data_IF_943242942394
#
_entry.id   IF_943242942394
#
_cell.length_a   1.000
_cell.length_b   1.000
_cell.length_c   1.000
_cell.angle_alpha   90.00
_cell.angle_beta   90.00
_cell.angle_gamma   90.00
#
_symmetry.space_group_name_H-M   'P 1'
#
loop_
_entity.id
_entity.type
_entity.pdbx_description
1 polymer ?
#
# COMPACT_ATOMS: atom_id res chain seq x y z
N UNK A 1 -37.07 8.02 -8.55
CA UNK A 1 -36.58 8.70 -8.94
C UNK A 1 -36.46 9.85 -7.21
N UNK A 2 -36.98 10.56 -6.81
CA UNK A 2 -36.64 11.37 -5.38
C UNK A 2 -36.35 9.91 -4.60
N UNK A 3 -37.05 8.88 -4.03
CA UNK A 3 -36.35 7.74 -3.41
C UNK A 3 -35.11 6.95 -3.72
N UNK A 4 -34.85 7.30 -4.52
CA UNK A 4 -33.05 6.49 -5.02
C UNK A 4 -32.53 7.93 -4.71
N UNK A 5 -32.54 9.24 -5.10
CA UNK A 5 -31.75 10.25 -4.43
C UNK A 5 -31.43 10.22 -3.45
N UNK A 6 -33.00 9.98 -2.57
CA UNK A 6 -32.69 10.80 -1.17
C UNK A 6 -32.01 9.04 -0.43
N UNK A 7 -31.65 7.94 -1.09
CA UNK A 7 -30.92 7.20 -0.33
C UNK A 7 -29.31 7.41 -0.90
N UNK A 8 -29.10 7.56 -2.36
CA UNK A 8 -27.61 8.24 -2.82
C UNK A 8 -27.26 8.96 -1.62
N UNK A 9 -27.96 9.81 -1.43
CA UNK A 9 -27.42 11.29 -0.61
C UNK A 9 -27.26 11.05 0.59
N UNK A 10 -27.92 9.99 1.42
CA UNK A 10 -28.37 9.24 2.57
C UNK A 10 -27.02 8.58 3.01
N UNK A 11 -26.46 7.51 2.18
CA UNK A 11 -25.82 6.66 1.75
C UNK A 11 -23.88 6.86 1.54
N UNK A 12 -24.25 8.22 0.90
CA UNK A 12 -22.74 8.85 0.08
C UNK A 12 -22.53 10.04 2.07
N UNK A 13 -23.71 10.23 2.52
CA UNK A 13 -23.21 10.89 3.47
C UNK A 13 -22.82 10.01 4.80
N UNK A 14 -23.24 8.28 5.09
CA UNK A 14 -22.72 8.00 5.47
C UNK A 14 -21.22 7.22 5.73
N UNK A 15 -21.52 6.53 4.34
CA UNK A 15 -20.00 5.88 3.73
C UNK A 15 -19.28 6.58 3.09
N UNK A 16 -17.81 6.89 3.25
CA UNK A 16 -17.04 7.66 2.13
C UNK A 16 -17.07 7.01 0.60
N UNK A 17 -16.50 5.78 1.22
CA UNK A 17 -16.45 4.38 0.03
C UNK A 17 -17.33 4.25 -1.03
N UNK A 18 -18.84 4.30 -0.39
CA UNK A 18 -20.01 4.34 -1.30
C UNK A 18 -20.06 5.49 -1.66
N UNK A 19 -19.74 6.98 -1.17
CA UNK A 19 -19.43 8.23 -1.76
C UNK A 19 -18.65 8.56 -3.00
N UNK A 20 -17.45 8.10 -2.93
CA UNK A 20 -16.45 7.68 -3.69
C UNK A 20 -16.30 6.87 -4.90
N UNK A 21 -17.39 5.79 -4.42
CA UNK A 21 -18.04 4.64 -5.75
C UNK A 21 -19.10 5.55 -6.51
N UNK A 22 -19.75 6.28 -5.93
CA UNK A 22 -21.02 7.44 -6.80
C UNK A 22 -20.60 8.36 -7.45
N UNK A 23 -19.52 8.65 -7.27
CA UNK A 23 -18.77 9.83 -7.42
C UNK A 23 -18.20 9.58 -8.86
N UNK A 24 -17.05 7.97 -8.95
CA UNK A 24 -16.78 7.64 -10.03
C UNK A 24 -17.68 7.07 -10.94
N UNK A 25 -19.34 6.69 -10.85
CA UNK A 25 -20.32 6.05 -11.53
C UNK A 25 -20.54 7.37 -12.18
N UNK A 26 -20.25 8.95 -11.71
CA UNK A 26 -21.08 10.03 -12.38
C UNK A 26 -22.47 10.35 -11.89
N UNK A 27 -22.57 9.68 -10.56
CA UNK A 27 -23.93 9.59 -9.93
C UNK A 27 -24.26 11.47 -10.32
N UNK A 28 -23.90 11.87 -9.39
CA UNK A 28 -24.10 13.74 -9.60
C UNK A 28 -24.01 13.87 -10.93
N UNK A 29 -23.28 13.65 -12.06
CA UNK A 29 -23.75 13.76 -13.04
C UNK A 29 -25.05 13.29 -13.52
N UNK A 30 -25.45 12.52 -13.49
CA UNK A 30 -27.02 11.69 -14.15
C UNK A 30 -27.91 12.38 -12.92
N UNK A 31 -27.55 12.62 -11.48
CA UNK A 31 -28.74 13.47 -10.84
C UNK A 31 -28.49 14.71 -11.48
N UNK A 32 -27.89 15.30 -12.08
CA UNK A 32 -28.05 17.02 -12.55
C UNK A 32 -28.85 16.42 -14.02
N UNK A 33 -28.81 15.80 -15.29
CA UNK A 33 -29.40 15.39 -15.87
C UNK A 33 -30.59 15.01 -15.70
N UNK A 34 -30.90 14.35 -14.81
CA UNK A 34 -32.53 13.89 -14.25
C UNK A 34 -33.13 15.15 -14.23
N UNK A 35 -32.77 16.25 -13.17
CA UNK A 35 -33.22 17.55 -13.12
C UNK A 35 -33.72 17.96 -14.44
N UNK A 36 -32.83 17.91 -15.95
CA UNK A 36 -33.34 18.72 -17.00
C UNK A 36 -34.64 17.92 -17.70
N UNK A 37 -34.82 16.32 -16.97
CA UNK A 37 -35.71 15.67 -17.36
C UNK A 37 -37.04 15.87 -16.77
N UNK A 38 -37.06 15.92 -15.59
CA UNK A 38 -38.08 16.23 -14.26
C UNK A 38 -38.33 17.31 -13.80
N UNK A 39 -37.91 18.53 -13.99
CA UNK A 39 -37.78 19.52 -13.33
C UNK A 39 -39.12 20.20 -13.17
N UNK A 40 -40.31 19.97 -13.52
CA UNK A 40 -41.31 20.54 -12.66
C UNK A 40 -41.91 19.45 -11.21
N UNK A 41 -40.81 18.86 -11.24
CA UNK A 41 -41.36 18.05 -9.70
C UNK A 41 -39.98 18.45 -8.48
N UNK A 42 -40.87 19.06 -7.78
CA UNK A 42 -40.16 20.10 -6.76
C UNK A 42 -39.27 18.99 -5.87
N UNK A 43 -40.23 17.55 -4.95
CA UNK A 43 -39.48 16.87 -4.52
C UNK A 43 -38.22 16.07 -5.18
N UNK A 44 -38.49 15.59 -6.01
CA UNK A 44 -37.61 14.73 -7.32
C UNK A 44 -36.65 15.60 -8.01
N UNK A 45 -36.46 17.15 -7.57
CA UNK A 45 -35.12 18.22 -8.14
C UNK A 45 -34.33 18.29 -7.12
N UNK A 46 -35.21 19.20 -5.64
CA UNK A 46 -34.35 18.86 -4.09
C UNK A 46 -33.30 17.65 -3.79
N UNK A 47 -34.46 16.50 -3.87
CA UNK A 47 -33.70 14.84 -3.73
C UNK A 47 -32.34 14.66 -4.50
N UNK A 48 -32.58 15.24 -6.54
CA UNK A 48 -31.09 14.98 -7.17
C UNK A 48 -30.28 15.93 -6.60
N UNK A 49 -30.66 17.26 -6.22
CA UNK A 49 -29.62 18.32 -6.02
C UNK A 49 -28.73 17.84 -4.48
N UNK A 50 -29.84 17.41 -3.71
CA UNK A 50 -28.59 16.75 -2.26
C UNK A 50 -28.01 15.67 -2.66
N UNK A 51 -28.42 14.76 -3.17
CA UNK A 51 -27.76 13.62 -4.16
C UNK A 51 -26.16 13.66 -4.44
N UNK A 52 -26.40 15.07 -5.37
CA UNK A 52 -25.34 15.72 -6.39
C UNK A 52 -24.20 16.26 -4.90
N UNK A 53 -25.01 16.94 -4.24
CA UNK A 53 -24.08 18.05 -3.26
C UNK A 53 -23.73 16.99 -2.34
N UNK A 54 -24.24 16.00 -1.98
CA UNK A 54 -23.70 14.88 -1.04
C UNK A 54 -22.51 14.31 -1.54
N UNK A 55 -22.49 13.67 -3.36
CA UNK A 55 -21.63 12.91 -3.62
C UNK A 55 -20.22 13.91 -3.59
N UNK A 56 -20.38 15.28 -4.07
CA UNK A 56 -19.62 16.56 -4.22
C UNK A 56 -19.00 16.46 -3.21
N UNK A 57 -19.55 16.93 -2.04
CA UNK A 57 -18.88 17.20 -0.42
C UNK A 57 -18.26 16.17 -0.33
N UNK A 58 -18.70 14.92 -0.70
CA UNK A 58 -17.85 13.68 -0.24
C UNK A 58 -16.91 13.89 -0.81
N UNK A 59 -17.03 13.59 -2.25
CA UNK A 59 -15.55 13.97 -2.99
C UNK A 59 -14.23 15.10 -2.44
N UNK A 60 -15.00 16.11 -2.41
CA UNK A 60 -14.28 17.16 -1.69
C UNK A 60 -13.50 17.12 -0.56
N UNK A 61 -14.25 16.00 0.26
CA UNK A 61 -14.00 15.49 1.81
C UNK A 61 -13.13 14.33 1.64
N UNK A 62 -12.68 13.40 0.51
CA UNK A 62 -11.98 12.36 0.02
C UNK A 62 -10.80 12.58 -0.10
N UNK A 63 -10.81 14.08 -0.04
CA UNK A 63 -8.95 14.89 -0.30
C UNK A 63 -8.01 13.81 0.82
N UNK A 64 -6.98 14.05 0.34
CA UNK A 64 -5.69 13.76 0.78
C UNK A 64 -5.78 13.84 2.25
N UNK A 65 -5.70 13.13 2.90
CA UNK A 65 -5.23 12.72 4.22
C UNK A 65 -3.94 12.41 4.94
N UNK A 66 -3.06 13.56 5.82
CA UNK A 66 -1.83 13.40 6.61
C UNK A 66 -2.52 12.73 7.97
N UNK A 67 -2.06 11.09 7.58
CA UNK A 67 -2.08 10.49 8.80
C UNK A 67 -0.31 10.46 9.49
N UNK A 68 -0.51 10.74 10.96
CA UNK A 68 0.68 10.66 11.59
C UNK A 68 0.81 9.51 12.63
N UNK A 69 2.04 8.55 12.38
CA UNK A 69 2.23 7.30 13.41
C UNK A 69 3.35 7.28 14.38
N UNK A 70 3.49 6.57 15.22
CA UNK A 70 4.52 6.92 16.14
C UNK A 70 4.84 5.37 16.31
N UNK A 71 5.98 4.78 15.62
CA UNK A 71 6.73 3.41 16.07
C UNK A 71 8.00 3.64 16.54
N UNK A 72 7.94 2.75 17.81
CA UNK A 72 9.03 3.01 18.56
C UNK A 72 9.80 4.54 19.07
N UNK A 73 8.61 5.22 18.81
CA UNK A 73 8.99 6.74 19.57
C UNK A 73 9.38 7.34 18.00
N UNK A 74 9.19 6.95 17.21
CA UNK A 74 9.99 7.72 16.00
C UNK A 74 8.57 7.98 15.26
N UNK A 75 8.25 9.29 15.19
CA UNK A 75 7.25 9.99 14.28
C UNK A 75 7.26 9.94 12.99
N UNK A 76 6.67 9.10 11.81
CA UNK A 76 6.24 9.01 10.43
C UNK A 76 4.37 9.73 10.03
N UNK A 77 4.98 10.49 9.26
CA UNK A 77 3.84 11.26 8.68
C UNK A 77 3.66 10.55 7.31
N UNK A 78 2.26 10.39 6.52
CA UNK A 78 1.92 9.65 5.21
C UNK A 78 0.75 10.68 4.68
N UNK A 79 0.71 10.44 3.67
CA UNK A 79 -0.13 10.74 2.91
C UNK A 79 -1.41 10.00 2.50
N UNK A 80 -2.31 9.87 2.95
CA UNK A 80 -3.33 8.61 2.28
C UNK A 80 -4.04 9.88 1.31
N UNK A 81 -4.31 9.51 0.05
CA UNK A 81 -5.51 9.81 -1.11
C UNK A 81 -6.49 9.12 -1.84
N UNK A 82 -7.27 9.84 -2.65
CA UNK A 82 -8.18 8.73 -2.55
C UNK A 82 -8.33 6.94 -3.19
N UNK A 83 -8.92 5.99 -2.47
CA UNK A 83 -8.70 4.55 -3.07
C UNK A 83 -8.91 4.94 -4.46
N UNK A 84 -9.43 5.09 -5.14
CA UNK A 84 -9.30 5.64 -6.80
C UNK A 84 -7.97 5.46 -7.40
N UNK A 85 -6.84 6.03 -6.42
CA UNK A 85 -5.79 5.68 -7.21
C UNK A 85 -4.58 4.14 -6.67
N UNK A 86 -5.55 3.49 -6.06
CA UNK A 86 -5.35 2.04 -5.80
C UNK A 86 -5.53 1.94 -4.40
N UNK A 87 -5.51 0.60 -4.19
CA UNK A 87 -5.50 0.00 -3.15
C UNK A 87 -4.10 0.66 -2.42
N UNK A 88 -3.06 0.59 -2.63
CA UNK A 88 -1.81 1.51 -2.02
C UNK A 88 -2.40 2.54 -1.75
N UNK A 89 -3.35 3.63 -1.62
CA UNK A 89 -3.75 5.16 -1.16
C UNK A 89 -4.23 5.01 0.56
N UNK A 90 -3.95 4.10 0.60
CA UNK A 90 -4.57 3.60 2.03
C UNK A 90 -3.46 2.99 3.33
N UNK A 91 -3.38 3.33 4.44
CA UNK A 91 -2.27 2.81 5.50
C UNK A 91 -3.10 1.45 5.87
N UNK A 92 -2.27 0.45 5.74
CA UNK A 92 -2.70 -0.80 6.38
C UNK A 92 -1.93 -1.48 7.08
N UNK A 93 -3.04 -2.69 8.20
CA UNK A 93 -2.02 -2.70 9.25
C UNK A 93 -0.98 -3.55 9.18
N UNK A 94 -0.62 -4.48 7.91
CA UNK A 94 0.37 -5.21 7.74
C UNK A 94 1.87 -3.57 8.04
N UNK A 95 1.74 -3.10 7.30
CA UNK A 95 2.45 -1.79 7.68
C UNK A 95 2.75 -1.45 8.61
N UNK A 96 1.96 -1.17 9.89
CA UNK A 96 2.25 -0.79 10.96
C UNK A 96 2.53 -1.84 11.95
N UNK A 97 2.87 -3.21 11.77
CA UNK A 97 3.47 -4.42 12.39
C UNK A 97 4.95 -4.23 11.57
N UNK A 98 5.17 -4.15 10.13
CA UNK A 98 6.38 -4.14 9.97
C UNK A 98 7.10 -2.65 10.43
N UNK A 99 6.08 -2.22 10.04
CA UNK A 99 7.20 -1.05 11.18
C UNK A 99 7.79 -1.12 12.42
N UNK A 100 6.37 -1.66 13.79
CA UNK A 100 6.60 -1.63 14.86
C UNK A 100 8.08 -2.52 14.57
N UNK A 101 8.16 -4.00 13.91
CA UNK A 101 9.32 -4.72 14.23
C UNK A 101 10.71 -3.81 13.50
N UNK A 102 11.07 -3.09 12.78
CA UNK A 102 11.67 -2.26 12.04
C UNK A 102 12.52 -1.29 13.30
N UNK A 103 11.30 -0.59 13.54
CA UNK A 103 11.52 -0.20 15.10
C UNK A 103 11.91 -0.55 16.06
N UNK A 104 11.71 -2.00 16.56
CA UNK A 104 12.51 -2.67 17.87
C UNK A 104 13.81 -2.99 16.91
N UNK A 105 13.92 -3.74 15.91
CA UNK A 105 15.66 -3.99 15.46
C UNK A 105 15.74 -3.32 14.09
N UNK A 106 16.21 -2.00 14.74
CA UNK A 106 16.73 -0.74 13.69
C UNK A 106 17.99 -1.79 13.19
N UNK A 107 18.71 -2.22 13.44
CA UNK A 107 20.17 -2.88 12.81
C UNK A 107 19.95 -3.86 11.29
N UNK A 108 18.31 -4.10 11.09
CA UNK A 108 17.98 -4.34 10.05
C UNK A 108 18.39 -3.74 9.10
N UNK A 109 17.94 -2.57 9.14
CA UNK A 109 17.95 -1.21 8.33
C UNK A 109 19.08 -0.14 8.49
N UNK A 110 19.49 -0.53 9.45
CA UNK A 110 21.00 1.12 9.64
C UNK A 110 21.86 0.56 8.62
N UNK A 111 22.64 2.19 8.02
CA UNK A 111 23.75 2.01 6.93
C UNK A 111 23.53 1.00 5.87
N UNK A 112 21.95 0.51 5.78
CA UNK A 112 21.80 -0.17 4.53
C UNK A 112 20.49 0.15 3.38
N UNK A 113 21.16 -0.20 2.02
CA UNK A 113 20.09 0.62 1.09
C UNK A 113 18.64 -0.30 1.25
N UNK A 114 17.83 0.26 1.08
CA UNK A 114 16.82 -0.49 1.16
C UNK A 114 15.78 0.06 0.26
N UNK A 115 14.68 -0.84 -0.31
CA UNK A 115 13.72 -1.30 -1.45
C UNK A 115 12.29 -1.82 -0.43
N UNK A 116 11.76 -0.31 -0.52
CA UNK A 116 10.29 -1.30 0.05
C UNK A 116 9.45 -1.35 -1.30
N UNK A 117 8.55 -2.83 -1.47
CA UNK A 117 7.95 -2.85 -2.72
C UNK A 117 6.87 -2.88 -2.13
N UNK A 118 5.71 -2.21 -3.07
CA UNK A 118 4.66 -1.75 -2.77
C UNK A 118 4.10 -0.98 -2.01
N UNK A 119 4.93 0.15 -1.86
CA UNK A 119 5.23 1.31 -0.73
C UNK A 119 3.62 1.64 -0.29
N UNK A 120 2.63 1.89 -1.25
CA UNK A 120 1.30 2.70 -0.70
C UNK A 120 1.71 4.14 -0.07
N UNK A 121 1.67 4.13 0.72
CA UNK A 121 1.52 5.64 1.64
C UNK A 121 3.02 5.42 2.13
N UNK A 122 3.94 4.38 2.37
CA UNK A 122 5.51 4.63 2.37
C UNK A 122 5.45 5.13 3.84
N UNK A 123 5.01 4.29 4.87
CA UNK A 123 5.39 4.28 5.98
C UNK A 123 6.25 3.66 6.06
N UNK A 124 6.55 2.49 6.26
CA UNK A 124 7.78 1.62 6.68
C UNK A 124 9.14 1.59 5.91
N UNK A 125 9.39 2.22 4.52
CA UNK A 125 10.10 2.65 4.00
C UNK A 125 10.51 4.32 4.65
N UNK A 126 9.67 5.28 4.72
CA UNK A 126 10.05 6.44 5.30
C UNK A 126 10.34 6.57 6.69
N UNK A 127 9.79 5.36 7.74
CA UNK A 127 10.73 4.86 8.85
C UNK A 127 12.25 4.66 8.92
N UNK A 128 12.47 3.67 8.02
CA UNK A 128 13.46 3.08 7.62
C UNK A 128 14.72 4.00 7.41
N UNK A 129 14.37 5.34 6.65
CA UNK A 129 15.09 6.41 6.79
C UNK A 129 15.35 7.15 7.62
N UNK A 130 14.62 7.12 9.04
CA UNK A 130 14.48 7.76 10.06
C UNK A 130 15.09 6.63 11.10
N UNK A 131 15.38 5.69 10.81
CA UNK A 131 16.38 4.89 12.03
C UNK A 131 17.41 4.26 11.10
N UNK A 132 17.75 5.47 10.07
CA UNK A 132 19.33 5.49 9.58
C UNK A 132 19.71 4.52 8.89
N UNK A 133 18.85 4.44 7.47
CA UNK A 133 18.76 3.52 6.76
C UNK A 133 19.96 4.72 5.57
N UNK A 134 20.95 3.67 4.78
CA UNK A 134 21.78 4.71 4.39
C UNK A 134 21.22 5.13 2.81
N UNK A 135 20.33 4.81 2.43
CA UNK A 135 19.74 5.52 1.28
C UNK A 135 18.09 4.50 1.26
N UNK A 136 16.84 4.58 0.55
CA UNK A 136 16.01 4.03 0.72
C UNK A 136 15.13 4.30 -0.43
N UNK A 137 14.30 3.36 -1.36
CA UNK A 137 13.53 3.65 -2.40
C UNK A 137 12.72 3.37 -2.14
N UNK A 138 11.62 3.89 -1.97
CA UNK A 138 10.33 3.37 -1.82
C UNK A 138 9.60 2.63 -3.34
N UNK A 139 9.12 1.83 -3.98
CA UNK A 139 8.50 1.61 -4.70
C UNK A 139 7.28 1.15 -5.14
N UNK A 140 6.24 1.40 -6.38
CA UNK A 140 5.17 1.14 -5.98
C UNK A 140 4.86 1.32 -8.00
N UNK A 141 3.93 1.38 -8.44
CA UNK A 141 3.43 1.11 -10.18
C UNK A 141 2.85 2.35 -10.48
N UNK A 142 1.68 2.39 -9.58
CA UNK A 142 0.66 4.06 -9.99
C UNK A 142 1.79 5.48 -9.76
N UNK A 143 1.12 5.85 -10.43
CA UNK A 143 1.63 7.46 -10.38
C UNK A 143 1.22 8.10 -9.64
N UNK A 144 0.14 8.43 -9.71
CA UNK A 144 -0.82 9.11 -8.16
C UNK A 144 -0.18 8.68 -6.88
N UNK A 145 0.72 7.28 -6.95
CA UNK A 145 1.00 7.34 -5.42
C UNK A 145 2.61 7.43 -5.55
N UNK A 146 3.28 7.66 -6.48
CA UNK A 146 4.68 7.51 -6.63
C UNK A 146 4.82 9.45 -6.04
N UNK A 147 3.52 10.10 -6.45
CA UNK A 147 3.56 11.32 -6.79
C UNK A 147 3.17 11.89 -5.42
N UNK A 148 2.24 11.11 -4.38
CA UNK A 148 2.08 10.92 -2.98
C UNK A 148 2.77 10.91 -2.50
N UNK A 149 4.29 10.12 -2.37
CA UNK A 149 5.30 8.84 -1.84
C UNK A 149 6.19 10.66 -1.76
N UNK A 150 6.39 11.38 -3.03
CA UNK A 150 7.49 11.96 -2.95
C UNK A 150 7.20 13.40 -1.83
N UNK A 151 5.68 13.11 -1.82
CA UNK A 151 4.89 14.41 -1.12
C UNK A 151 5.32 13.91 0.55
N UNK A 152 4.72 12.81 1.04
CA UNK A 152 5.27 12.24 2.12
C UNK A 152 6.65 12.34 2.79
N UNK A 153 7.62 11.80 1.44
CA UNK A 153 8.95 11.95 2.15
C UNK A 153 9.20 13.71 2.10
N UNK A 154 9.38 14.52 1.73
CA UNK A 154 9.55 15.59 1.70
C UNK A 154 8.93 16.46 3.35
N UNK A 155 7.49 15.74 3.83
CA UNK A 155 6.58 16.59 4.80
C UNK A 155 7.67 15.94 6.01
N UNK A 156 8.30 14.23 5.55
CA UNK A 156 8.89 13.44 6.86
C UNK A 156 10.68 14.31 7.03
N UNK A 157 10.92 15.09 6.21
CA UNK A 157 12.41 15.58 5.96
C UNK A 157 13.78 14.52 5.52
N UNK A 158 13.30 13.66 4.97
CA UNK A 158 13.82 12.49 4.21
C UNK A 158 14.55 12.34 3.01
N UNK A 159 14.41 13.77 2.26
CA UNK A 159 14.32 13.97 1.02
C UNK A 159 15.46 13.14 0.25
N UNK A 160 17.13 13.62 1.50
CA UNK A 160 18.29 13.56 1.37
C UNK A 160 18.54 12.14 1.30
N UNK A 161 17.64 10.98 1.45
CA UNK A 161 18.03 9.54 2.04
C UNK A 161 16.93 8.68 1.80
N UNK A 162 15.94 9.55 0.81
CA UNK A 162 14.62 8.47 0.42
C UNK A 162 14.40 8.74 -0.97
N UNK A 163 13.90 8.27 -1.61
CA UNK A 163 13.17 8.30 -3.27
C UNK A 163 11.91 7.77 -3.53
N UNK A 164 10.92 7.94 -4.57
CA UNK A 164 10.20 7.03 -4.90
C UNK A 164 10.54 6.28 -6.06
N UNK A 165 10.37 5.60 -6.98
CA UNK A 165 10.26 4.89 -8.27
C UNK A 165 9.34 3.88 -8.51
N UNK A 166 9.46 3.66 -9.83
CA UNK A 166 8.41 3.14 -10.40
C UNK A 166 8.31 1.35 -10.15
N UNK A 167 7.89 0.29 -10.07
CA UNK A 167 8.27 -0.68 -9.98
C UNK A 167 6.93 -1.55 -9.79
N UNK A 168 6.46 -2.38 -11.09
CA UNK A 168 5.60 -3.57 -11.56
C UNK A 168 6.30 -4.48 -11.31
N UNK A 169 5.99 -5.73 -10.43
CA UNK A 169 6.63 -6.33 -10.10
C UNK A 169 6.28 -7.42 -11.43
N UNK A 170 5.21 -7.32 -12.32
CA UNK A 170 5.48 -8.32 -13.08
C UNK A 170 6.08 -8.09 -14.57
N UNK A 171 6.59 -6.61 -14.76
CA UNK A 171 7.49 -6.24 -15.72
C UNK A 171 9.08 -6.25 -15.31
N UNK A 172 8.76 -6.51 -13.82
CA UNK A 172 10.26 -7.35 -13.52
C UNK A 172 10.63 -8.58 -13.41
N UNK A 173 9.48 -9.16 -13.05
CA UNK A 173 9.45 -10.41 -13.97
C UNK A 173 9.80 -11.09 -15.05
N UNK A 174 9.42 -10.02 -15.89
CA UNK A 174 9.76 -10.33 -17.10
C UNK A 174 11.34 -9.71 -17.95
N UNK A 175 11.57 -9.10 -16.84
CA UNK A 175 12.73 -7.94 -17.20
C UNK A 175 12.59 -6.70 -17.90
N UNK A 176 11.41 -6.04 -18.06
CA UNK A 176 10.82 -5.06 -18.95
C UNK A 176 11.05 -3.92 -17.81
N UNK A 177 11.26 -2.58 -18.03
CA UNK A 177 11.28 -1.55 -17.29
C UNK A 177 9.70 -1.05 -17.23
N UNK A 178 9.65 -0.47 -15.72
CA UNK A 178 8.41 0.17 -15.49
C UNK A 178 8.44 1.57 -16.19
N UNK A 179 7.03 2.00 -16.87
CA UNK A 179 7.20 2.85 -17.09
C UNK A 179 6.35 3.94 -16.21
N UNK A 180 7.04 5.05 -16.03
CA UNK A 180 6.79 6.53 -15.10
C UNK A 180 6.51 7.47 -15.89
N UNK A 181 5.21 8.39 -15.45
CA UNK A 181 4.73 9.60 -16.33
C UNK A 181 5.93 10.54 -15.68
N UNK A 182 6.41 10.62 -14.57
CA UNK A 182 7.76 11.13 -13.96
C UNK A 182 8.90 10.89 -14.24
N UNK A 183 10.33 11.18 -15.46
CA UNK A 183 11.35 10.76 -15.34
C UNK A 183 11.76 10.43 -14.18
N UNK A 184 11.69 11.59 -13.33
CA UNK A 184 12.28 11.00 -11.63
C UNK A 184 12.00 9.34 -10.91
N UNK A 185 10.72 9.42 -11.46
CA UNK A 185 10.32 7.83 -10.92
C UNK A 185 11.01 6.86 -11.51
N UNK A 186 11.81 6.92 -12.97
CA UNK A 186 12.34 5.62 -13.37
C UNK A 186 13.40 4.81 -12.52
N UNK A 187 13.27 3.54 -12.25
CA UNK A 187 14.00 2.70 -11.63
C UNK A 187 15.21 2.54 -12.24
N UNK A 188 16.11 2.81 -11.88
CA UNK A 188 17.87 2.20 -12.52
C UNK A 188 17.34 0.50 -12.55
N UNK A 189 18.17 0.24 -14.00
CA UNK A 189 17.90 -0.71 -14.20
C UNK A 189 18.94 -2.13 -13.23
N UNK A 190 19.57 -1.80 -13.42
CA UNK A 190 20.91 -2.15 -11.87
C UNK A 190 20.90 -1.71 -10.82
N UNK A 191 19.86 -1.28 -10.44
CA UNK A 191 19.76 -1.20 -8.86
C UNK A 191 19.52 -2.71 -8.11
N UNK A 192 20.18 -2.55 -7.16
CA UNK A 192 20.12 -3.46 -6.50
C UNK A 192 20.31 -2.93 -4.78
N UNK A 193 19.88 -3.72 -3.99
CA UNK A 193 19.20 -3.40 -2.64
C UNK A 193 20.02 -4.79 -1.24
N UNK A 194 20.38 -3.92 -0.15
CA UNK A 194 20.64 -5.23 1.02
C UNK A 194 19.94 -5.62 1.78
N UNK A 195 18.57 -4.37 1.77
CA UNK A 195 17.19 -5.22 2.70
C UNK A 195 15.97 -4.53 1.26
N UNK A 196 15.22 -6.02 1.31
CA UNK A 196 13.82 -5.48 0.82
C UNK A 196 12.77 -5.52 1.75
N UNK A 197 11.80 -4.61 1.84
CA UNK A 197 10.83 -4.84 2.94
C UNK A 197 9.41 -4.90 1.99
N UNK A 198 8.29 -5.31 2.35
CA UNK A 198 7.19 -5.25 1.77
C UNK A 198 6.26 -5.57 2.66
N UNK A 199 4.59 -4.95 2.75
CA UNK A 199 4.06 -5.10 3.44
C UNK A 199 2.40 -5.13 3.13
N UNK A 200 1.69 -6.07 2.53
CA UNK A 200 0.35 -6.19 2.47
C UNK A 200 0.57 -6.43 0.67
N UNK A 201 1.08 -6.25 0.57
CA UNK A 201 2.20 -7.00 -1.06
C UNK A 201 1.59 -8.20 -1.61
N UNK A 202 0.58 -9.64 -1.02
CA UNK A 202 -0.11 -10.48 -1.21
C UNK A 202 -1.44 -10.94 -1.71
N UNK A 203 -2.10 -10.09 -2.19
CA UNK A 203 -3.60 -9.63 -2.53
C UNK A 203 -4.07 -10.49 -3.95
N UNK A 204 -3.59 -10.37 -4.92
CA UNK A 204 -3.59 -10.68 -6.22
C UNK A 204 -2.94 -12.16 -6.70
N UNK A 205 -3.28 -12.93 -7.40
CA UNK A 205 -2.77 -14.59 -7.81
C UNK A 205 -1.46 -13.95 -8.23
N UNK A 206 -1.29 -13.17 -9.57
CA UNK A 206 -0.34 -13.07 -10.29
C UNK A 206 1.05 -12.30 -9.31
N UNK A 207 0.43 -12.03 -7.62
CA UNK A 207 1.76 -11.58 -7.17
C UNK A 207 2.80 -12.68 -6.39
N UNK A 208 2.12 -13.97 -6.61
CA UNK A 208 2.86 -15.31 -5.85
C UNK A 208 3.92 -15.51 -6.63
N UNK A 209 3.81 -15.15 -8.41
CA UNK A 209 5.13 -15.42 -9.10
C UNK A 209 6.03 -14.17 -9.50
N UNK A 210 5.37 -13.20 -9.54
CA UNK A 210 5.97 -11.49 -9.77
C UNK A 210 7.15 -11.31 -8.43
N UNK A 211 6.10 -11.33 -7.51
CA UNK A 211 7.06 -10.77 -6.23
C UNK A 211 8.32 -11.14 -5.93
N UNK A 212 8.36 -12.70 -5.96
CA UNK A 212 9.52 -13.34 -6.01
C UNK A 212 10.75 -12.99 -6.56
N UNK A 213 9.84 -12.84 -8.09
CA UNK A 213 10.84 -12.54 -9.18
C UNK A 213 11.32 -11.05 -8.69
N UNK A 214 10.76 -10.31 -8.45
CA UNK A 214 11.03 -8.85 -8.58
C UNK A 214 12.38 -8.89 -7.13
N UNK A 215 11.81 -9.58 -6.22
CA UNK A 215 13.10 -10.00 -5.38
C UNK A 215 14.25 -10.64 -5.51
N UNK A 216 14.29 -11.05 -5.97
CA UNK A 216 15.20 -12.09 -6.88
C UNK A 216 15.94 -11.23 -7.77
N UNK A 217 15.51 -10.19 -8.29
CA UNK A 217 16.49 -8.86 -9.30
C UNK A 217 16.98 -8.37 -8.73
N UNK A 218 16.22 -7.49 -7.46
CA UNK A 218 16.63 -6.63 -6.69
C UNK A 218 17.55 -6.59 -5.69
N UNK A 219 17.33 -8.10 -5.26
CA UNK A 219 18.24 -8.37 -3.89
C UNK A 219 19.75 -8.39 -3.67
N UNK A 220 20.28 -7.83 -3.24
CA UNK A 220 22.04 -7.71 -3.32
C UNK A 220 21.86 -9.82 -3.01
N UNK A 221 23.48 -9.85 -3.17
CA UNK A 221 23.47 -11.65 -2.99
C UNK A 221 23.30 -12.07 -1.40
N UNK A 222 23.73 -11.34 -0.52
CA UNK A 222 23.56 -11.55 1.16
C UNK A 222 22.35 -10.52 1.74
N UNK A 223 21.99 -10.02 0.61
CA UNK A 223 20.48 -9.23 1.19
C UNK A 223 19.87 -10.13 1.89
N UNK A 224 18.60 -9.41 2.45
CA UNK A 224 17.57 -10.27 3.30
C UNK A 224 16.17 -9.20 2.67
N UNK A 225 15.35 -10.21 2.27
CA UNK A 225 14.09 -10.02 2.28
C UNK A 225 12.90 -10.20 3.42
N UNK A 226 12.23 -8.86 3.97
CA UNK A 226 11.33 -8.93 5.03
C UNK A 226 9.99 -8.35 4.31
N UNK A 227 9.07 -9.22 4.84
CA UNK A 227 7.61 -9.28 4.19
C UNK A 227 6.53 -9.72 5.30
N UNK A 228 5.36 -8.86 5.13
CA UNK A 228 4.62 -9.15 6.41
C UNK A 228 3.38 -9.01 5.58
N UNK A 229 2.54 -9.81 4.80
CA UNK A 229 1.53 -9.65 4.89
C UNK A 229 0.11 -10.29 5.49
N UNK A 230 -1.45 -10.12 5.44
CA UNK A 230 -2.33 -10.77 6.13
C UNK A 230 -2.41 -11.85 5.14
N UNK A 231 -2.48 -13.37 6.38
CA UNK A 231 -3.15 -14.34 5.50
C UNK A 231 -4.49 -14.23 4.97
N UNK A 232 -4.91 -13.51 4.05
CA UNK A 232 -6.26 -13.64 3.17
C UNK A 232 -6.15 -15.36 2.65
N UNK A 233 -5.49 -16.02 1.59
CA UNK A 233 -5.65 -17.23 0.87
C UNK A 233 -4.73 -17.61 1.52
N UNK A 234 -4.81 -18.87 2.24
CA UNK A 234 -3.90 -19.99 2.38
C UNK A 234 -2.83 -20.90 1.03
N UNK A 235 -3.52 -21.11 0.42
CA UNK A 235 -3.36 -21.18 -1.17
C UNK A 235 -1.90 -20.28 -1.33
N UNK A 236 -2.48 -18.87 -2.13
CA UNK A 236 -1.59 -18.10 -2.34
C UNK A 236 -0.60 -18.24 -1.30
N UNK A 237 0.04 -18.12 0.01
CA UNK A 237 0.68 -18.29 1.25
C UNK A 237 1.32 -19.11 0.42
N UNK A 238 0.97 -20.42 0.64
CA UNK A 238 1.58 -21.45 0.00
C UNK A 238 2.74 -21.36 -0.89
N UNK A 239 1.71 -20.87 -2.15
CA UNK A 239 2.30 -21.10 -3.05
C UNK A 239 3.85 -20.28 -3.52
N UNK A 240 3.57 -18.92 -2.66
CA UNK A 240 4.56 -18.13 -2.69
C UNK A 240 5.69 -18.42 -2.13
N UNK A 241 5.97 -19.52 -1.00
CA UNK A 241 6.44 -20.05 -0.30
C UNK A 241 7.25 -20.74 -1.21
N UNK A 242 6.54 -21.78 -2.06
CA UNK A 242 7.41 -22.56 -3.38
C UNK A 242 7.88 -21.54 -3.96
N UNK A 243 7.38 -20.61 -4.61
CA UNK A 243 7.36 -19.84 -6.05
C UNK A 243 9.40 -19.16 -5.10
N UNK A 244 9.30 -18.79 -3.82
CA UNK A 244 10.80 -17.59 -3.36
C UNK A 244 11.22 -19.85 -3.64
N UNK A 245 11.49 -20.59 -2.89
CA UNK A 245 11.83 -21.84 -3.05
C UNK A 245 12.29 -22.15 -3.89
N UNK A 246 11.45 -22.17 -5.16
CA UNK A 246 12.21 -22.52 -6.73
C UNK A 246 12.58 -21.07 -7.15
N UNK A 247 13.09 -20.22 -6.32
CA UNK A 247 14.26 -19.37 -6.57
C UNK A 247 15.51 -19.28 -5.46
N UNK A 248 15.64 -20.39 -5.17
CA UNK A 248 16.75 -20.60 -4.09
C UNK A 248 16.76 -19.61 -2.86
N UNK A 249 15.76 -19.02 -2.57
CA UNK A 249 15.44 -18.84 -1.31
C UNK A 249 15.30 -19.40 -0.29
N UNK A 250 15.62 -19.28 0.77
CA UNK A 250 15.37 -20.19 2.36
C UNK A 250 14.34 -19.01 2.96
N UNK A 251 13.36 -19.31 3.22
CA UNK A 251 12.26 -18.21 4.08
C UNK A 251 11.74 -19.14 5.28
N UNK A 252 12.12 -17.89 6.30
CA UNK A 252 11.60 -18.13 8.10
C UNK A 252 10.32 -17.68 7.95
N UNK A 253 9.17 -18.78 8.47
CA UNK A 253 7.91 -18.00 8.52
C UNK A 253 7.80 -17.20 10.31
N UNK A 254 8.09 -16.59 10.23
CA UNK A 254 7.92 -15.57 11.42
C UNK A 254 6.59 -15.87 11.96
N UNK A 255 5.90 -16.65 13.26
CA UNK A 255 4.66 -16.09 14.29
C UNK A 255 5.13 -14.29 14.62
N UNK A 256 3.94 -13.90 14.50
CA UNK A 256 4.21 -12.01 15.15
C UNK A 256 3.58 -11.96 16.25
N UNK A 257 4.20 -12.62 17.48
CA UNK A 257 3.51 -12.20 19.04
C UNK A 257 2.92 -10.54 18.96
N UNK A 258 3.14 -9.58 17.82
CA UNK A 258 2.66 -8.39 17.41
C UNK A 258 1.43 -8.26 16.98
N UNK A 259 0.82 -9.00 16.42
CA UNK A 259 -0.45 -9.05 15.49
C UNK A 259 -1.07 -9.51 16.80
N UNK A 260 -0.73 -10.92 17.42
CA UNK A 260 -1.78 -11.22 18.72
C UNK A 260 -1.65 -9.99 20.00
N UNK A 261 -0.65 -9.03 20.11
CA UNK A 261 -1.41 -8.21 21.23
C UNK A 261 -1.74 -7.04 20.56
N UNK A 262 -2.12 -6.99 19.29
CA UNK A 262 -3.12 -5.74 19.00
C UNK A 262 -4.33 -6.16 18.87
N UNK A 263 -4.72 -7.67 18.25
CA UNK A 263 -6.16 -8.32 18.23
C UNK A 263 -6.63 -7.54 19.50
N UNK A 264 -5.43 -8.46 20.50
CA UNK A 264 -6.23 -7.76 22.63
C UNK A 264 -6.52 -6.22 22.52
N UNK A 265 -5.75 -5.30 21.68
CA UNK A 265 -6.30 -4.21 22.08
C UNK A 265 -7.15 -3.27 21.02
N UNK A 266 -7.35 -4.07 19.67
CA UNK A 266 -8.23 -3.03 19.11
C UNK A 266 -9.33 -4.53 18.51
N UNK A 267 -9.66 -5.09 19.50
CA UNK A 267 -10.89 -6.04 19.33
C UNK A 267 -12.46 -5.27 19.41
N UNK A 268 -12.07 -4.07 19.66
CA UNK A 268 -13.46 -3.38 19.92
C UNK A 268 -14.04 -2.36 19.05
N UNK A 269 -13.11 -2.50 17.56
CA UNK A 269 -13.23 -1.19 16.74
C UNK A 269 -12.94 -1.53 15.53
N UNK A 270 -12.58 -2.54 14.75
CA UNK A 270 -12.20 -3.35 13.96
C UNK A 270 -12.04 -4.59 13.92
N UNK A 271 -13.56 -5.16 12.81
CA UNK A 271 -13.56 -6.42 12.64
C UNK A 271 -12.46 -6.70 11.63
N UNK A 272 -11.66 -7.59 11.91
CA UNK A 272 -10.36 -7.82 10.95
C UNK A 272 -11.96 -9.12 9.84
N UNK A 273 -11.42 -8.76 8.62
CA UNK A 273 -12.11 -9.81 7.57
C UNK A 273 -11.22 -10.74 7.43
N UNK A 274 -10.19 -11.30 8.52
CA UNK A 274 -9.48 -13.06 8.08
C UNK A 274 -9.17 -13.27 9.88
N UNK A 275 -9.57 -14.40 9.61
CA UNK A 275 -9.13 -15.29 11.07
C UNK A 275 -7.48 -15.59 11.04
N UNK A 276 -6.70 -15.64 10.13
CA UNK A 276 -5.56 -16.57 10.54
C UNK A 276 -4.61 -15.08 10.53
N UNK A 277 -4.89 -13.97 10.95
CA UNK A 277 -3.63 -12.98 11.51
C UNK A 277 -3.01 -12.51 10.08
N UNK A 278 -1.39 -11.80 10.68
CA UNK A 278 -0.24 -11.04 9.87
C UNK A 278 0.75 -12.17 9.94
N UNK A 279 1.46 -12.60 8.72
CA UNK A 279 2.26 -13.73 8.89
C UNK A 279 3.21 -12.74 8.36
N UNK A 280 4.57 -12.58 8.90
CA UNK A 280 6.09 -12.13 8.80
C UNK A 280 7.16 -13.22 8.26
N UNK A 281 7.31 -13.00 6.64
CA UNK A 281 8.20 -13.80 6.24
C UNK A 281 9.78 -13.05 6.03
N UNK A 282 10.79 -14.11 6.22
CA UNK A 282 12.11 -13.67 6.31
C UNK A 282 12.74 -14.37 4.58
N UNK A 283 13.28 -13.66 3.97
CA UNK A 283 13.20 -14.89 2.85
C UNK A 283 15.26 -14.19 3.21
N UNK A 284 16.33 -15.51 2.61
CA UNK A 284 17.33 -14.98 2.12
C UNK A 284 17.63 -16.12 1.11
N UNK A 285 18.73 -15.72 0.39
CA UNK A 285 19.28 -16.37 -0.58
C UNK A 285 20.23 -17.69 -0.18
N UNK A 286 19.86 -19.02 -0.49
CA UNK A 286 20.82 -20.11 -0.07
C UNK A 286 22.48 -19.41 -0.28
N UNK A 287 22.80 -20.16 0.55
CA UNK A 287 24.36 -20.36 -0.02
C UNK A 287 24.63 -21.35 -1.06
N UNK A 288 25.33 -20.43 -2.17
CA UNK A 288 25.90 -21.69 -2.99
C UNK A 288 26.31 -22.48 -2.22
N UNK A 289 26.59 -24.00 -2.50
CA UNK A 289 26.81 -25.17 -2.22
C UNK A 289 28.67 -24.73 -2.85
N UNK A 290 29.89 -24.86 -1.89
CA UNK A 290 31.12 -24.99 -3.00
C UNK A 290 31.14 -25.49 -3.81
N UNK A 291 31.77 -25.06 -4.65
CA UNK A 291 31.79 -26.01 -6.00
C UNK A 291 32.50 -27.43 -5.80
N UNK A 292 32.38 -28.96 -5.86
CA UNK A 292 33.40 -29.64 -5.61
C UNK A 292 34.65 -30.00 -5.89
#
# INVERSE_FOLDING_TARGET
MAKTCETIAREARRDRTYAAEATRARVGEAARRALETFGDDDDARRACEDAARACEDAAATNGERVRTRACGGVEVRVLETEIGNGVGAKLWNAAVTLSERLARTPEIVRGKRVLEVGAGVGMCGILCAKLGAAFVTLSDFEDALLDALDRSVADNGVGDACVARAVDWTKEAERLPTPAANPRHVMPDDAVFDVIIGSDVLYERQHVAALPACVDRRLARDGVCWLVNASRYADMFRDLLAAFDARGFDVDVIEDDLALRRADRESARVKSWHDDGEKTLRCRRRASSPAP
#
